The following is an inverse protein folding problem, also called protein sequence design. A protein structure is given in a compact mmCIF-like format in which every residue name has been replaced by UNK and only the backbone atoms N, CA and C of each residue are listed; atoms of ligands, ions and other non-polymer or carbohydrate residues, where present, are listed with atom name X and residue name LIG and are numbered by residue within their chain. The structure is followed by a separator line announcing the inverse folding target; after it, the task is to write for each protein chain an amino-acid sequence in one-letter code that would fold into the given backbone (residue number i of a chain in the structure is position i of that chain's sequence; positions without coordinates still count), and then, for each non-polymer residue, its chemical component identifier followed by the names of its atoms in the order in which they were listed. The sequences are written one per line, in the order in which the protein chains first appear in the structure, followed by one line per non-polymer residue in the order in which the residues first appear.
data_IF_949730204146
#
_entry.id   IF_949730204146
#
_cell.length_a   1.000
_cell.length_b   1.000
_cell.length_c   1.000
_cell.angle_alpha   90.00
_cell.angle_beta   90.00
_cell.angle_gamma   90.00
#
_symmetry.space_group_name_H-M   'P 1'
#
loop_
_entity.id
_entity.type
_entity.pdbx_description
1 polymer ?
#
# COMPACT_ATOMS: atom_id res chain seq x y z
N UNK A 1 31.49 -31.00 33.48
CA UNK A 1 31.26 -29.59 34.23
C UNK A 1 31.86 -28.82 33.16
N UNK A 2 31.16 -28.34 32.02
CA UNK A 2 30.83 -27.46 31.65
C UNK A 2 32.21 -26.29 30.85
N UNK A 3 32.22 -26.07 29.77
CA UNK A 3 31.57 -25.07 28.46
C UNK A 3 32.15 -25.12 27.66
N UNK A 4 31.45 -25.40 26.34
CA UNK A 4 31.57 -24.42 25.15
C UNK A 4 30.30 -24.39 24.96
N UNK A 5 30.16 -22.48 24.76
CA UNK A 5 28.42 -22.67 24.10
C UNK A 5 29.26 -21.94 23.02
N UNK A 6 28.73 -22.63 21.25
CA UNK A 6 28.50 -22.20 20.18
C UNK A 6 27.42 -20.96 20.41
N UNK A 7 27.45 -20.16 19.95
CA UNK A 7 26.39 -19.26 19.04
C UNK A 7 26.48 -19.38 17.79
N UNK A 8 24.79 -19.88 17.86
CA UNK A 8 24.26 -20.03 17.18
C UNK A 8 23.21 -18.46 16.56
N UNK A 9 23.58 -17.69 16.01
CA UNK A 9 23.11 -16.48 15.51
C UNK A 9 22.44 -16.52 14.55
N UNK A 10 20.90 -17.05 14.70
CA UNK A 10 20.16 -16.98 13.41
C UNK A 10 20.03 -15.65 12.81
N UNK A 11 19.91 -15.00 11.67
CA UNK A 11 19.91 -13.70 11.38
C UNK A 11 18.17 -13.70 11.52
N UNK A 12 17.89 -12.82 12.81
CA UNK A 12 16.00 -12.55 12.65
C UNK A 12 15.85 -12.04 11.38
N UNK A 13 15.44 -12.41 10.55
CA UNK A 13 14.64 -12.03 9.43
C UNK A 13 13.94 -11.10 9.58
N UNK A 14 13.93 -9.68 9.39
CA UNK A 14 13.05 -8.27 10.44
C UNK A 14 11.36 -9.14 9.88
N UNK A 15 10.74 -9.13 11.13
CA UNK A 15 9.61 -8.88 10.61
C UNK A 15 8.97 -8.04 10.35
N UNK A 16 8.56 -7.64 9.22
CA UNK A 16 7.57 -6.68 8.03
C UNK A 16 6.90 -6.42 9.41
N UNK A 17 6.37 -5.14 9.62
CA UNK A 17 5.34 -4.73 10.83
C UNK A 17 4.57 -3.85 9.96
N UNK A 18 3.33 -4.82 10.23
CA UNK A 18 2.11 -3.63 9.43
C UNK A 18 2.06 -2.22 10.27
N UNK A 19 2.57 -1.34 8.53
CA UNK A 19 2.06 0.20 9.87
C UNK A 19 0.56 0.32 9.27
N UNK A 20 -0.10 -0.33 8.53
CA UNK A 20 -1.52 -0.09 8.16
C UNK A 20 -2.19 -1.39 7.57
N UNK A 21 -3.00 -1.56 7.65
CA UNK A 21 -4.12 -2.75 7.22
C UNK A 21 -5.24 -2.14 7.35
N UNK A 22 -6.18 -1.70 6.01
CA UNK A 22 -7.98 -1.24 5.74
C UNK A 22 -8.60 -2.81 4.99
N UNK A 23 -9.39 -2.59 5.43
CA UNK A 23 -10.36 -3.89 4.63
C UNK A 23 -12.06 -2.88 4.84
N UNK A 24 -11.93 -2.11 3.28
CA UNK A 24 -12.90 -0.91 2.80
C UNK A 24 -13.69 -1.07 1.49
N UNK A 25 -14.39 -0.23 0.95
CA UNK A 25 -14.97 -0.50 -0.35
C UNK A 25 -15.00 0.74 -1.52
N UNK A 26 -15.05 0.83 -2.51
CA UNK A 26 -14.98 2.25 -3.28
C UNK A 26 -16.36 2.07 -3.48
N UNK A 27 -17.39 3.02 -3.55
CA UNK A 27 -18.85 2.93 -3.03
C UNK A 27 -19.15 4.73 -3.92
N UNK A 28 -20.38 4.34 -4.77
CA UNK A 28 -20.79 5.48 -5.38
C UNK A 28 -21.25 6.62 -5.02
N UNK A 29 -21.20 7.96 -4.75
CA UNK A 29 -21.81 8.96 -4.08
C UNK A 29 -21.01 8.85 -2.06
N UNK A 30 -20.44 8.27 -1.77
CA UNK A 30 -19.34 8.12 -0.96
C UNK A 30 -17.95 8.43 -0.95
N UNK A 31 -17.38 7.34 -1.58
CA UNK A 31 -15.67 7.85 -1.85
C UNK A 31 -16.05 8.89 -3.09
N UNK A 32 -14.31 9.56 -3.08
CA UNK A 32 -14.29 10.64 -4.25
C UNK A 32 -14.51 9.91 -5.42
N UNK A 33 -14.99 10.69 -6.76
CA UNK A 33 -14.69 10.50 -7.69
C UNK A 33 -12.88 11.40 -8.71
N UNK A 34 -12.17 10.49 -9.18
CA UNK A 34 -11.06 11.51 -10.04
C UNK A 34 -11.84 12.40 -10.93
N UNK A 35 -11.49 14.02 -10.74
CA UNK A 35 -12.23 14.44 -11.93
C UNK A 35 -11.63 14.52 -13.32
N UNK A 36 -10.87 13.91 -13.71
CA UNK A 36 -10.25 13.24 -14.58
C UNK A 36 -10.57 12.86 -15.42
N UNK A 37 -11.21 11.40 -14.54
CA UNK A 37 -12.07 10.17 -15.80
C UNK A 37 -13.58 9.46 -14.80
N UNK A 38 -13.53 9.81 -13.50
CA UNK A 38 -14.55 9.79 -12.49
C UNK A 38 -14.17 8.50 -12.11
N UNK A 39 -13.19 7.69 -12.05
CA UNK A 39 -12.82 6.21 -11.58
C UNK A 39 -12.84 6.62 -10.19
N UNK A 40 -13.60 5.88 -9.07
CA UNK A 40 -13.48 6.24 -7.75
C UNK A 40 -12.11 6.15 -6.99
N UNK A 41 -12.13 6.68 -6.22
CA UNK A 41 -10.75 6.33 -4.99
C UNK A 41 -10.95 6.68 -3.71
N UNK A 42 -10.32 5.95 -2.85
CA UNK A 42 -10.41 6.61 -0.96
C UNK A 42 -8.73 6.48 -1.01
N UNK A 43 -8.61 7.62 0.41
CA UNK A 43 -7.11 7.57 0.80
C UNK A 43 -7.16 7.29 2.32
N UNK A 44 -5.95 6.63 2.25
CA UNK A 44 -5.60 5.62 3.48
C UNK A 44 -4.45 6.56 3.75
N UNK A 45 -4.15 6.84 5.33
CA UNK A 45 -2.58 7.40 5.52
C UNK A 45 -2.03 6.07 6.81
N UNK A 46 -0.87 6.37 6.98
CA UNK A 46 0.54 5.77 7.73
C UNK A 46 1.75 6.73 7.95
N UNK A 47 2.08 6.13 9.34
CA UNK A 47 3.13 7.11 9.43
C UNK A 47 4.71 6.56 9.33
N UNK A 48 5.67 6.67 8.47
CA UNK A 48 6.60 6.03 8.10
C UNK A 48 7.95 7.09 8.47
N UNK A 49 9.08 6.20 8.16
CA UNK A 49 10.30 7.18 8.91
C UNK A 49 10.81 6.89 7.01
N UNK A 50 11.89 8.23 7.31
CA UNK A 50 12.98 8.29 6.48
C UNK A 50 13.84 6.75 6.50
N UNK A 51 14.38 6.63 5.04
CA UNK A 51 15.21 5.39 5.00
C UNK A 51 14.40 4.16 5.23
N UNK A 52 13.08 4.21 5.45
CA UNK A 52 12.44 2.66 5.46
C UNK A 52 11.49 2.31 4.27
N UNK A 53 12.04 1.19 3.89
CA UNK A 53 11.40 0.42 2.96
C UNK A 53 10.48 -0.33 3.45
N UNK A 54 9.14 0.03 2.53
CA UNK A 54 7.90 -0.25 2.65
C UNK A 54 6.84 -0.90 1.34
N UNK A 55 6.57 -1.83 1.67
CA UNK A 55 5.55 -2.65 0.74
C UNK A 55 4.19 -2.52 0.91
N UNK A 56 3.34 -1.82 -0.11
CA UNK A 56 2.15 -1.30 -0.39
C UNK A 56 1.27 -2.36 -1.30
N UNK A 57 0.21 -3.29 -0.66
CA UNK A 57 -0.67 -4.21 -1.30
C UNK A 57 -1.59 -3.76 -1.51
N UNK A 58 -2.45 -3.78 -2.38
CA UNK A 58 -3.86 -3.55 -2.62
C UNK A 58 -4.80 -5.06 -3.21
N UNK A 59 -5.53 -5.52 -2.88
CA UNK A 59 -6.19 -6.53 -3.37
C UNK A 59 -7.95 -6.23 -3.95
N UNK A 60 -8.42 -6.84 -4.96
CA UNK A 60 -9.52 -7.19 -4.80
C UNK A 60 -9.89 -8.13 -5.95
N UNK A 61 -11.24 -8.29 -5.76
CA UNK A 61 -12.15 -9.30 -6.38
C UNK A 61 -13.36 -9.00 -7.29
N UNK A 62 -13.43 -7.73 -6.65
CA UNK A 62 -14.75 -6.75 -7.38
C UNK A 62 -14.14 -5.65 -8.37
N UNK A 63 -13.02 -5.14 -8.61
CA UNK A 63 -12.63 -4.11 -9.52
C UNK A 63 -10.86 -4.34 -9.67
N UNK A 64 -10.55 -3.56 -10.66
CA UNK A 64 -9.41 -3.78 -10.74
C UNK A 64 -8.75 -2.53 -10.40
N UNK A 65 -7.60 -2.70 -9.78
CA UNK A 65 -7.09 -2.09 -8.42
C UNK A 65 -5.64 -1.10 -8.78
N UNK A 66 -5.81 0.03 -8.59
CA UNK A 66 -4.57 0.95 -8.93
C UNK A 66 -4.16 1.54 -7.72
N UNK A 67 -3.23 1.34 -7.19
CA UNK A 67 -2.37 2.29 -6.29
C UNK A 67 -0.94 3.23 -6.51
N UNK A 68 -1.18 4.36 -5.55
CA UNK A 68 -0.88 5.93 -5.88
C UNK A 68 -0.17 6.07 -3.98
N UNK A 69 1.32 6.09 -4.05
CA UNK A 69 1.95 6.38 -2.65
C UNK A 69 2.34 7.77 -3.09
N UNK A 70 1.73 9.12 -2.19
CA UNK A 70 2.05 10.47 -1.63
C UNK A 70 3.01 10.86 -0.39
N UNK A 71 4.02 11.51 -0.85
CA UNK A 71 4.51 12.24 0.54
C UNK A 71 4.04 12.46 1.34
N UNK A 72 4.59 13.45 2.69
CA UNK A 72 3.82 14.39 3.59
C UNK A 72 3.98 15.69 3.15
N UNK A 73 4.27 15.64 1.90
CA UNK A 73 4.45 17.19 1.18
C UNK A 73 2.99 17.19 0.05
N UNK A 74 2.79 16.18 0.00
CA UNK A 74 1.82 15.60 -1.39
C UNK A 74 2.18 15.25 -2.59
N UNK A 75 3.30 14.93 -2.48
CA UNK A 75 3.77 14.83 -3.99
C UNK A 75 3.68 13.44 -4.24
N UNK A 76 2.91 12.90 -5.54
CA UNK A 76 3.09 11.76 -5.76
C UNK A 76 4.85 10.92 -6.39
N UNK A 77 5.10 9.88 -5.37
CA UNK A 77 6.24 9.28 -5.28
C UNK A 77 6.26 8.07 -6.23
N UNK A 78 5.04 7.09 -6.50
CA UNK A 78 5.09 6.01 -6.59
C UNK A 78 3.51 5.73 -6.96
N UNK A 79 3.33 5.05 -8.16
CA UNK A 79 2.09 4.13 -8.39
C UNK A 79 2.31 3.31 -8.93
N UNK A 80 0.91 1.92 -9.09
CA UNK A 80 1.14 0.94 -9.49
C UNK A 80 -0.34 0.76 -9.70
N UNK A 81 -0.51 0.07 -10.74
CA UNK A 81 -1.82 -0.78 -11.49
C UNK A 81 -1.89 -2.22 -11.58
N UNK A 82 -1.14 -2.78 -11.86
CA UNK A 82 -0.86 -4.49 -11.87
C UNK A 82 0.25 -5.03 -10.88
N UNK A 83 0.35 -6.18 -10.59
CA UNK A 83 0.78 -6.98 -9.79
C UNK A 83 2.07 -7.75 -11.25
N UNK A 84 1.04 -8.21 -12.23
CA UNK A 84 1.47 -8.81 -13.16
C UNK A 84 0.45 -9.03 -14.53
N UNK A 85 0.35 -8.86 -15.84
CA UNK A 85 -0.77 -9.11 -16.81
C UNK A 85 -2.19 -10.26 -16.63
N UNK A 86 -1.51 -10.67 -15.56
CA UNK A 86 -2.76 -11.39 -15.16
C UNK A 86 -3.51 -11.78 -13.63
N UNK A 87 -3.22 -10.48 -13.15
CA UNK A 87 -3.37 -9.92 -11.54
C UNK A 87 -3.52 -8.42 -11.65
N UNK A 88 -4.80 -7.90 -11.61
CA UNK A 88 -5.28 -6.72 -11.61
C UNK A 88 -5.04 -6.00 -10.62
N UNK A 89 -4.65 -6.89 -9.39
CA UNK A 89 -4.37 -6.47 -7.78
C UNK A 89 -3.12 -5.47 -8.15
N UNK A 90 -2.53 -4.72 -7.04
CA UNK A 90 -1.22 -3.77 -7.04
C UNK A 90 -1.15 -4.02 -6.13
N UNK A 91 0.37 -3.70 -6.08
CA UNK A 91 1.30 -3.92 -5.38
C UNK A 91 3.06 -2.37 -5.75
N UNK A 92 3.23 -1.99 -4.82
CA UNK A 92 4.39 -1.60 -5.19
C UNK A 92 5.66 -1.11 -3.56
N UNK A 93 6.58 -1.40 -3.68
CA UNK A 93 7.92 -1.05 -2.84
C UNK A 93 9.08 -0.16 -2.61
N UNK A 94 8.92 0.81 -1.78
CA UNK A 94 9.25 1.93 -2.40
C UNK A 94 10.46 2.31 -0.75
N UNK A 95 11.25 3.12 -1.07
CA UNK A 95 12.21 3.62 0.25
C UNK A 95 11.82 5.16 0.39
N UNK A 96 11.27 5.23 1.54
CA UNK A 96 10.72 6.73 1.97
C UNK A 96 11.97 7.78 2.21
N UNK A 97 11.46 8.74 1.49
CA UNK A 97 12.90 10.03 1.82
C UNK A 97 12.75 10.72 2.80
N UNK A 98 11.19 10.70 3.66
CA UNK A 98 11.20 11.67 4.68
C UNK A 98 10.84 10.71 5.45
N UNK A 99 10.63 11.24 6.91
CA UNK A 99 9.61 10.69 8.47
C UNK A 99 8.68 11.92 8.21
N UNK A 100 7.44 11.25 8.43
CA UNK A 100 6.17 11.73 8.26
C UNK A 100 5.17 11.13 8.18
N UNK A 101 3.97 11.59 8.11
CA UNK A 101 2.55 11.39 7.77
C UNK A 101 2.50 10.85 5.79
N UNK A 102 2.16 10.09 5.17
CA UNK A 102 2.20 9.23 3.93
C UNK A 102 0.75 8.86 3.26
N UNK A 103 0.21 9.61 2.50
CA UNK A 103 -0.90 9.07 1.65
C UNK A 103 -0.86 7.87 1.13
N UNK A 104 -1.76 7.10 1.21
CA UNK A 104 -1.90 5.81 0.16
C UNK A 104 -3.61 6.04 -0.48
N UNK A 105 -3.13 6.25 -1.81
CA UNK A 105 -4.36 6.21 -2.63
C UNK A 105 -4.94 5.20 -3.02
N UNK A 106 -5.86 4.42 -2.79
CA UNK A 106 -6.61 3.36 -3.39
C UNK A 106 -7.37 3.76 -4.71
N UNK A 107 -7.12 3.57 -5.19
CA UNK A 107 -8.33 4.25 -7.02
C UNK A 107 -9.09 2.46 -7.96
N UNK A 108 -9.86 2.79 -8.39
CA UNK A 108 -10.43 2.16 -9.33
C UNK A 108 -9.98 1.93 -10.73
N UNK A 109 -8.99 1.15 -11.46
CA UNK A 109 -8.71 1.94 -12.54
C UNK A 109 -9.35 2.52 -13.97
N UNK A 110 -10.98 2.25 -13.94
CA UNK A 110 -11.70 2.41 -14.54
C UNK A 110 -13.03 3.13 -13.81
N UNK A 111 -13.46 4.36 -14.49
CA UNK A 111 -14.87 4.72 -14.37
C UNK A 111 -15.95 3.78 -14.20
N UNK A 112 -17.09 4.05 -13.21
CA UNK A 112 -17.74 2.68 -12.93
C UNK A 112 -17.52 1.30 -11.96
N UNK A 113 -16.58 1.21 -12.13
CA UNK A 113 -15.56 -0.10 -11.16
C UNK A 113 -15.67 0.52 -9.72
N UNK A 114 -16.08 -0.71 -8.76
CA UNK A 114 -16.55 -0.28 -7.49
C UNK A 114 -16.44 -1.87 -6.53
N UNK A 115 -16.40 -1.59 -5.21
CA UNK A 115 -16.34 -2.90 -4.88
C UNK A 115 -15.80 -2.68 -3.65
N UNK A 116 -14.82 -4.09 -3.10
CA UNK A 116 -14.47 -4.36 -1.60
C UNK A 116 -13.28 -4.15 -2.02
N UNK A 117 -11.88 -3.81 -1.40
CA UNK A 117 -10.98 -3.73 -1.09
C UNK A 117 -10.05 -4.58 0.22
N UNK A 118 -8.65 -4.83 0.40
CA UNK A 118 -8.12 -5.02 1.12
C UNK A 118 -6.59 -4.20 1.14
N UNK A 119 -6.33 -3.17 1.80
CA UNK A 119 -4.59 -2.61 1.76
C UNK A 119 -4.32 -2.80 2.70
N UNK A 120 -2.83 -3.01 2.33
CA UNK A 120 -1.75 -3.28 3.97
C UNK A 120 -0.80 -2.68 3.47
N UNK A 121 -0.07 -2.20 3.96
CA UNK A 121 1.45 -1.57 4.40
C UNK A 121 2.24 -2.39 5.36
N UNK A 122 3.37 -2.75 5.05
CA UNK A 122 4.44 -3.73 5.70
C UNK A 122 5.95 -2.85 5.43
#
# INVERSE_FOLDING_TARGET
MELDKLQNNTPTQPTSTTLLSANSSLIPGRSSALPSDGSLYEQHTFQGRAGQSVTISVESRDFDTLVALFSPDEKLLAKNDDISRSNTNSALTFTLPASGRYTVVVNAYKKGERGRYNLTVR
#
